data_IF_015469885921
#
_entry.id   IF_015469885921
#
_cell.length_a   1.000
_cell.length_b   1.000
_cell.length_c   1.000
_cell.angle_alpha   90.00
_cell.angle_beta   90.00
_cell.angle_gamma   90.00
#
_symmetry.space_group_name_H-M   'P 1'
#
loop_
_entity.id
_entity.type
_entity.pdbx_description
1 polymer ?
2 polymer ?
3 non-polymer ?
4 non-polymer ?
5 water ?
#
loop_
_entity_poly.entity_id
_entity_poly.type
_entity_poly.pdbx_seq_one_letter_code
_entity_poly.pdbx_strand_id
2 'polyribonucleotide' 'GUAA' ?
#
# COMPACT_ATOMS: atom_id res chain seq x y z
N UNK A 14 -7.43 -12.97 2.31
CA UNK A 14 -8.83 -12.83 2.83
C UNK A 14 -9.61 -11.79 1.99
N UNK A 15 -9.08 -10.56 1.99
CA UNK A 15 -9.54 -9.44 1.14
C UNK A 15 -8.72 -9.32 -0.17
N UNK A 16 -7.59 -10.06 -0.21
CA UNK A 16 -6.73 -10.19 -1.40
C UNK A 16 -7.47 -10.93 -2.52
N UNK A 17 -7.14 -10.60 -3.77
CA UNK A 17 -7.66 -11.33 -4.95
C UNK A 17 -7.19 -12.80 -4.93
N UNK A 18 -5.89 -12.99 -4.70
CA UNK A 18 -5.27 -14.32 -4.54
C UNK A 18 -4.75 -14.45 -3.08
N UNK A 19 -5.38 -15.32 -2.25
CA UNK A 19 -5.01 -15.31 -0.81
C UNK A 19 -3.57 -15.78 -0.48
N UNK A 20 -3.23 -17.02 -0.82
CA UNK A 20 -1.97 -17.68 -0.37
C UNK A 20 -0.71 -17.32 -1.17
N UNK A 21 -0.81 -16.43 -2.16
CA UNK A 21 0.28 -16.21 -3.11
C UNK A 21 1.60 -15.74 -2.50
N UNK A 22 2.68 -15.90 -3.27
CA UNK A 22 4.05 -15.71 -2.81
C UNK A 22 4.84 -14.83 -3.76
N UNK A 23 5.70 -13.99 -3.19
CA UNK A 23 6.44 -12.99 -3.96
C UNK A 23 7.75 -13.61 -4.49
N UNK A 24 7.65 -14.30 -5.63
CA UNK A 24 8.77 -15.06 -6.24
C UNK A 24 8.80 -14.90 -7.76
N UNK A 25 9.98 -15.10 -8.35
CA UNK A 25 10.25 -14.88 -9.80
C UNK A 25 9.14 -15.37 -10.76
N UNK A 26 8.63 -16.57 -10.50
CA UNK A 26 7.62 -17.21 -11.39
C UNK A 26 6.19 -16.68 -11.23
N UNK A 27 5.90 -15.93 -10.16
CA UNK A 27 4.66 -15.14 -10.05
C UNK A 27 4.82 -13.91 -10.97
N UNK A 28 3.85 -13.64 -11.87
CA UNK A 28 3.92 -12.37 -12.62
C UNK A 28 3.71 -11.13 -11.73
N UNK A 29 3.17 -11.33 -10.53
CA UNK A 29 3.07 -10.29 -9.51
C UNK A 29 4.39 -10.05 -8.72
N UNK A 30 5.49 -10.74 -9.06
CA UNK A 30 6.81 -10.51 -8.42
C UNK A 30 7.21 -9.04 -8.43
N UNK A 31 7.66 -8.54 -7.27
CA UNK A 31 8.22 -7.18 -7.14
C UNK A 31 9.43 -7.21 -6.22
N UNK A 32 10.45 -6.38 -6.51
CA UNK A 32 11.54 -6.25 -5.54
C UNK A 32 11.08 -5.46 -4.32
N UNK A 33 11.87 -5.51 -3.26
CA UNK A 33 11.59 -4.82 -2.01
C UNK A 33 12.66 -3.76 -1.72
N UNK A 34 12.50 -2.54 -2.30
CA UNK A 34 13.50 -1.50 -2.04
C UNK A 34 13.56 -1.11 -0.56
N UNK A 35 14.76 -1.20 0.00
CA UNK A 35 15.04 -0.77 1.35
C UNK A 35 16.13 0.27 1.25
N UNK A 36 15.93 1.42 1.90
CA UNK A 36 16.95 2.44 1.96
C UNK A 36 17.09 2.93 3.39
N UNK A 37 18.04 3.83 3.62
CA UNK A 37 18.27 4.39 4.95
C UNK A 37 18.36 5.90 4.87
N UNK A 38 17.64 6.57 5.76
CA UNK A 38 17.50 8.02 5.76
C UNK A 38 18.07 8.53 7.09
N UNK A 39 19.16 9.28 6.99
CA UNK A 39 19.88 9.78 8.14
C UNK A 39 19.17 10.94 8.84
N UNK A 40 18.16 11.53 8.21
CA UNK A 40 17.40 12.63 8.83
C UNK A 40 16.27 12.17 9.76
N UNK A 41 15.91 10.89 9.76
CA UNK A 41 14.85 10.44 10.65
C UNK A 41 15.31 10.54 12.10
N UNK A 42 14.38 10.83 13.02
CA UNK A 42 14.79 10.87 14.41
C UNK A 42 15.19 9.48 14.94
N UNK A 43 15.85 9.42 16.10
CA UNK A 43 16.19 8.13 16.69
C UNK A 43 14.99 7.22 16.90
N UNK A 44 15.18 5.92 16.64
CA UNK A 44 14.13 4.91 16.81
C UNK A 44 12.87 5.18 15.96
N UNK A 45 13.05 5.78 14.79
CA UNK A 45 11.96 6.07 13.86
C UNK A 45 12.24 5.39 12.52
N UNK A 46 11.18 4.96 11.86
CA UNK A 46 11.27 4.38 10.52
C UNK A 46 10.36 5.15 9.56
N UNK A 47 10.51 4.87 8.27
CA UNK A 47 9.70 5.47 7.23
C UNK A 47 9.12 4.37 6.35
N UNK A 48 7.81 4.43 6.12
CA UNK A 48 7.09 3.45 5.32
C UNK A 48 6.30 4.11 4.19
N UNK A 49 6.55 3.70 2.95
CA UNK A 49 5.83 4.22 1.80
C UNK A 49 4.54 3.41 1.62
N UNK A 50 3.40 4.10 1.62
CA UNK A 50 2.11 3.44 1.36
C UNK A 50 2.02 2.80 -0.03
N UNK A 51 1.41 1.62 -0.07
CA UNK A 51 0.96 0.99 -1.31
C UNK A 51 -0.55 1.01 -1.42
N UNK A 52 -1.22 1.78 -0.57
CA UNK A 52 -2.67 1.74 -0.46
C UNK A 52 -3.25 3.02 -1.02
N UNK A 53 -4.26 2.88 -1.86
CA UNK A 53 -4.93 4.01 -2.46
C UNK A 53 -6.33 4.10 -1.92
N UNK A 54 -6.75 5.33 -1.67
CA UNK A 54 -8.11 5.60 -1.33
C UNK A 54 -8.82 6.01 -2.61
N UNK A 55 -9.95 5.38 -2.88
CA UNK A 55 -10.76 5.70 -4.05
C UNK A 55 -12.13 6.07 -3.58
N UNK A 56 -12.52 7.31 -3.84
CA UNK A 56 -13.87 7.81 -3.53
C UNK A 56 -14.69 8.08 -4.78
N UNK A 57 -16.00 8.18 -4.59
CA UNK A 57 -16.94 8.42 -5.69
C UNK A 57 -17.27 7.18 -6.49
N UNK A 58 -17.30 6.03 -5.81
CA UNK A 58 -17.49 4.75 -6.46
C UNK A 58 -18.98 4.55 -6.67
N UNK A 59 -19.42 4.56 -7.95
CA UNK A 59 -20.83 4.34 -8.23
C UNK A 59 -21.33 3.05 -7.61
N UNK A 60 -22.62 3.05 -7.29
CA UNK A 60 -23.26 1.89 -6.69
C UNK A 60 -23.17 0.67 -7.60
N UNK A 61 -23.25 0.86 -8.91
CA UNK A 61 -23.22 -0.28 -9.84
C UNK A 61 -21.84 -0.96 -9.93
N UNK A 62 -20.78 -0.26 -9.53
CA UNK A 62 -19.41 -0.81 -9.54
C UNK A 62 -19.02 -1.67 -8.35
N UNK A 63 -18.40 -2.81 -8.65
CA UNK A 63 -17.94 -3.77 -7.66
C UNK A 63 -16.40 -3.94 -7.67
N UNK A 64 -15.90 -4.91 -6.91
CA UNK A 64 -14.48 -5.05 -6.69
C UNK A 64 -13.73 -5.33 -7.98
N UNK A 65 -14.29 -6.21 -8.80
CA UNK A 65 -13.69 -6.55 -10.08
C UNK A 65 -13.60 -5.33 -11.04
N UNK A 66 -14.62 -4.48 -11.01
CA UNK A 66 -14.64 -3.30 -11.85
C UNK A 66 -13.48 -2.36 -11.50
N UNK A 67 -13.24 -2.17 -10.20
CA UNK A 67 -12.14 -1.33 -9.74
C UNK A 67 -10.80 -1.89 -10.12
N UNK A 68 -10.61 -3.18 -9.89
CA UNK A 68 -9.37 -3.84 -10.29
C UNK A 68 -9.13 -3.66 -11.77
N UNK A 69 -10.17 -3.83 -12.59
CA UNK A 69 -10.01 -3.70 -14.03
C UNK A 69 -9.79 -2.29 -14.54
N UNK A 70 -10.43 -1.26 -13.97
CA UNK A 70 -10.10 0.12 -14.42
C UNK A 70 -8.68 0.54 -14.10
N UNK A 71 -8.08 -0.03 -13.05
CA UNK A 71 -6.71 0.31 -12.69
C UNK A 71 -5.66 -0.52 -13.39
N UNK A 72 -6.04 -1.69 -13.93
CA UNK A 72 -5.11 -2.61 -14.60
C UNK A 72 -4.08 -1.97 -15.57
N UNK A 73 -4.52 -1.04 -16.43
CA UNK A 73 -3.54 -0.35 -17.30
C UNK A 73 -2.38 0.33 -16.56
N UNK A 74 -2.66 0.84 -15.35
CA UNK A 74 -1.68 1.59 -14.55
C UNK A 74 -1.00 0.79 -13.44
N UNK A 75 -1.63 -0.31 -13.01
CA UNK A 75 -1.16 -1.04 -11.82
C UNK A 75 -1.86 -2.37 -11.67
N UNK A 76 -1.13 -3.34 -11.14
CA UNK A 76 -1.69 -4.63 -10.80
C UNK A 76 -2.19 -4.53 -9.37
N UNK A 77 -3.47 -4.82 -9.18
CA UNK A 77 -4.13 -4.67 -7.90
C UNK A 77 -4.00 -5.94 -7.08
N UNK A 78 -3.63 -5.79 -5.81
CA UNK A 78 -3.45 -6.92 -4.91
C UNK A 78 -4.69 -7.17 -4.07
N UNK A 79 -5.37 -6.11 -3.65
CA UNK A 79 -6.58 -6.26 -2.87
C UNK A 79 -7.47 -5.06 -3.04
N UNK A 80 -8.76 -5.29 -2.90
CA UNK A 80 -9.76 -4.27 -2.94
C UNK A 80 -10.70 -4.48 -1.76
N UNK A 81 -10.89 -3.44 -0.96
CA UNK A 81 -11.91 -3.46 0.07
C UNK A 81 -12.83 -2.31 -0.26
N UNK A 82 -14.09 -2.65 -0.46
CA UNK A 82 -15.07 -1.75 -1.00
C UNK A 82 -16.23 -1.63 -0.03
N UNK A 83 -16.63 -0.40 0.26
CA UNK A 83 -17.88 -0.12 0.94
C UNK A 83 -18.77 0.63 -0.05
N UNK A 84 -19.73 -0.09 -0.65
CA UNK A 84 -20.60 0.50 -1.67
C UNK A 84 -21.51 1.57 -1.07
N UNK A 85 -22.07 1.31 0.11
CA UNK A 85 -22.93 2.30 0.79
C UNK A 85 -22.21 3.64 0.95
N UNK A 86 -20.97 3.60 1.44
CA UNK A 86 -20.20 4.83 1.62
C UNK A 86 -19.45 5.28 0.35
N UNK A 87 -19.48 4.48 -0.71
CA UNK A 87 -18.94 4.87 -2.03
C UNK A 87 -17.43 5.12 -2.00
N UNK A 88 -16.71 4.33 -1.22
CA UNK A 88 -15.25 4.39 -1.22
C UNK A 88 -14.66 3.00 -1.21
N UNK A 89 -13.43 2.90 -1.69
CA UNK A 89 -12.66 1.68 -1.53
C UNK A 89 -11.20 1.93 -1.18
N UNK A 90 -10.60 0.89 -0.60
CA UNK A 90 -9.20 0.85 -0.31
C UNK A 90 -8.59 -0.22 -1.19
N UNK A 91 -7.63 0.20 -2.00
CA UNK A 91 -7.00 -0.64 -2.98
C UNK A 91 -5.51 -0.68 -2.71
N UNK A 92 -5.00 -1.88 -2.48
CA UNK A 92 -3.59 -2.11 -2.30
C UNK A 92 -3.08 -2.59 -3.67
N UNK A 93 -1.99 -1.99 -4.14
CA UNK A 93 -1.27 -2.43 -5.34
C UNK A 93 0.08 -3.00 -4.93
N UNK A 94 0.72 -3.73 -5.84
CA UNK A 94 1.86 -4.58 -5.49
C UNK A 94 3.18 -3.83 -5.22
N UNK A 95 3.29 -2.60 -5.70
CA UNK A 95 4.51 -1.82 -5.51
C UNK A 95 4.17 -0.35 -5.37
N UNK A 96 5.02 0.35 -4.65
CA UNK A 96 4.97 1.80 -4.55
C UNK A 96 4.93 2.48 -5.92
N UNK A 97 5.81 2.04 -6.82
CA UNK A 97 5.92 2.63 -8.16
C UNK A 97 4.56 2.62 -8.87
N UNK A 98 3.90 1.47 -8.83
CA UNK A 98 2.55 1.33 -9.39
C UNK A 98 1.51 2.25 -8.75
N UNK A 99 1.60 2.44 -7.44
CA UNK A 99 0.70 3.39 -6.76
C UNK A 99 0.93 4.82 -7.22
N UNK A 100 2.20 5.23 -7.27
CA UNK A 100 2.60 6.55 -7.78
C UNK A 100 2.11 6.73 -9.22
N UNK A 101 2.23 5.66 -10.01
CA UNK A 101 1.79 5.67 -11.39
C UNK A 101 0.29 5.92 -11.50
N UNK A 102 -0.50 5.31 -10.61
CA UNK A 102 -1.95 5.50 -10.61
C UNK A 102 -2.30 6.95 -10.30
N UNK A 103 -1.69 7.51 -9.26
CA UNK A 103 -2.00 8.89 -8.86
C UNK A 103 -1.72 9.96 -9.92
N UNK A 104 -0.65 9.80 -10.70
CA UNK A 104 -0.41 10.72 -11.82
C UNK A 104 -1.36 10.48 -12.98
N UNK A 105 -1.34 9.24 -13.51
CA UNK A 105 -1.88 8.92 -14.85
C UNK A 105 -3.33 8.41 -14.96
N UNK A 106 -3.90 7.90 -13.88
CA UNK A 106 -5.24 7.31 -13.92
C UNK A 106 -6.30 8.39 -13.91
N UNK A 107 -7.29 8.27 -14.80
CA UNK A 107 -8.46 9.16 -14.85
C UNK A 107 -8.11 10.66 -14.91
N UNK A 108 -7.09 10.99 -15.70
CA UNK A 108 -6.72 12.39 -15.96
C UNK A 108 -7.84 13.17 -16.64
N UNK A 109 -8.53 12.54 -17.60
CA UNK A 109 -9.70 13.15 -18.28
C UNK A 109 -10.90 13.50 -17.38
N UNK A 110 -11.05 12.80 -16.25
CA UNK A 110 -12.21 12.99 -15.36
C UNK A 110 -13.48 12.31 -15.85
N UNK A 111 -13.32 11.26 -16.67
CA UNK A 111 -14.44 10.54 -17.27
C UNK A 111 -15.20 9.75 -16.22
N UNK A 112 -14.44 8.96 -15.46
CA UNK A 112 -14.99 8.22 -14.32
C UNK A 112 -15.20 9.18 -13.18
N UNK A 113 -16.20 8.94 -12.33
CA UNK A 113 -16.39 9.81 -11.16
C UNK A 113 -15.44 9.51 -9.98
N UNK A 114 -14.29 8.87 -10.24
CA UNK A 114 -13.43 8.36 -9.18
C UNK A 114 -12.35 9.35 -8.75
N UNK A 115 -12.35 9.67 -7.46
CA UNK A 115 -11.36 10.53 -6.83
C UNK A 115 -10.30 9.62 -6.16
N UNK A 116 -9.08 9.66 -6.68
CA UNK A 116 -7.98 8.80 -6.23
C UNK A 116 -6.93 9.54 -5.36
N UNK A 117 -6.73 9.04 -4.14
CA UNK A 117 -5.86 9.68 -3.14
C UNK A 117 -5.05 8.63 -2.38
N UNK A 118 -4.12 9.07 -1.52
CA UNK A 118 -3.36 8.11 -0.71
C UNK A 118 -4.22 7.58 0.42
N UNK A 119 -4.02 6.31 0.75
CA UNK A 119 -4.52 5.73 1.99
C UNK A 119 -3.35 5.22 2.82
N UNK A 120 -3.68 4.61 3.96
CA UNK A 120 -2.71 4.03 4.89
C UNK A 120 -3.09 2.59 5.14
N UNK A 121 -2.14 1.68 4.99
CA UNK A 121 -2.40 0.29 5.33
C UNK A 121 -1.59 -0.24 6.49
N UNK A 122 -0.65 0.56 6.99
CA UNK A 122 0.27 0.10 7.99
C UNK A 122 0.63 1.19 8.96
N UNK A 123 0.62 0.84 10.24
CA UNK A 123 0.99 1.76 11.30
C UNK A 123 -0.13 2.72 11.62
N UNK A 124 0.09 3.59 12.62
CA UNK A 124 -0.97 4.49 13.07
C UNK A 124 -1.30 5.57 12.05
N UNK A 125 -2.60 5.90 11.95
CA UNK A 125 -3.10 6.90 11.00
C UNK A 125 -2.41 8.25 11.23
N UNK A 126 -2.27 8.65 12.49
CA UNK A 126 -1.70 9.97 12.84
C UNK A 126 -0.24 10.20 12.42
N UNK A 127 0.48 9.12 12.10
CA UNK A 127 1.84 9.23 11.56
C UNK A 127 1.92 9.39 10.05
N UNK A 128 0.80 9.28 9.35
CA UNK A 128 0.79 9.35 7.89
C UNK A 128 0.72 10.78 7.38
N UNK A 129 1.60 11.09 6.45
CA UNK A 129 1.47 12.24 5.58
C UNK A 129 0.66 11.76 4.36
N UNK A 130 -0.63 12.08 4.36
CA UNK A 130 -1.52 11.72 3.27
C UNK A 130 -1.26 12.46 1.95
N UNK A 131 -0.57 13.59 1.97
CA UNK A 131 -0.24 14.31 0.72
C UNK A 131 0.87 13.58 -0.04
N UNK A 132 1.92 13.17 0.67
CA UNK A 132 3.05 12.50 0.04
C UNK A 132 2.95 10.97 0.15
N UNK A 133 2.07 10.46 1.01
CA UNK A 133 1.80 9.02 1.10
C UNK A 133 2.88 8.19 1.79
N UNK A 134 3.42 8.69 2.90
CA UNK A 134 4.34 7.92 3.72
C UNK A 134 4.11 8.23 5.18
N UNK A 135 4.60 7.34 6.04
CA UNK A 135 4.48 7.50 7.48
C UNK A 135 5.87 7.47 8.10
N UNK A 136 6.16 8.45 8.95
CA UNK A 136 7.34 8.43 9.79
C UNK A 136 6.81 7.91 11.11
N UNK A 137 7.24 6.71 11.50
CA UNK A 137 6.67 6.03 12.65
C UNK A 137 7.74 5.81 13.73
N UNK A 138 7.47 6.25 14.97
CA UNK A 138 8.32 5.81 16.07
C UNK A 138 8.17 4.31 16.32
N UNK A 139 9.28 3.60 16.51
CA UNK A 139 9.23 2.15 16.68
C UNK A 139 8.37 1.70 17.86
N UNK A 140 8.31 2.49 18.93
CA UNK A 140 7.45 2.16 20.08
C UNK A 140 5.95 2.12 19.76
N UNK A 141 5.54 2.78 18.68
CA UNK A 141 4.12 2.74 18.29
C UNK A 141 3.72 1.55 17.43
N UNK A 142 4.69 0.77 16.99
CA UNK A 142 4.41 -0.51 16.38
C UNK A 142 4.10 -1.61 17.41
N UNK A 143 3.12 -2.46 17.10
CA UNK A 143 2.86 -3.68 17.86
C UNK A 143 3.89 -4.74 17.48
N UNK A 144 3.90 -5.82 18.25
CA UNK A 144 4.75 -6.97 17.94
C UNK A 144 4.45 -7.54 16.55
N UNK A 145 3.17 -7.60 16.20
CA UNK A 145 2.76 -8.07 14.88
C UNK A 145 3.30 -7.17 13.74
N UNK A 146 3.15 -5.85 13.91
CA UNK A 146 3.67 -4.86 12.95
C UNK A 146 5.17 -5.07 12.71
N UNK A 147 5.91 -5.32 13.79
CA UNK A 147 7.35 -5.59 13.68
C UNK A 147 7.65 -6.87 12.91
N UNK A 148 6.91 -7.93 13.22
CA UNK A 148 7.02 -9.22 12.52
C UNK A 148 6.69 -9.07 11.04
N UNK A 149 5.55 -8.45 10.74
CA UNK A 149 5.15 -8.27 9.35
C UNK A 149 6.13 -7.43 8.55
N UNK A 150 6.72 -6.42 9.18
CA UNK A 150 7.69 -5.57 8.51
C UNK A 150 8.88 -6.33 7.96
N UNK A 151 9.32 -7.36 8.67
CA UNK A 151 10.52 -8.11 8.26
C UNK A 151 10.19 -9.35 7.42
N UNK A 152 9.01 -9.93 7.61
CA UNK A 152 8.65 -11.21 7.02
C UNK A 152 7.60 -11.18 5.90
N UNK A 153 7.08 -10.01 5.53
CA UNK A 153 5.96 -9.93 4.58
C UNK A 153 6.37 -10.34 3.17
N UNK A 154 5.39 -10.82 2.40
CA UNK A 154 5.63 -11.20 1.00
C UNK A 154 5.90 -9.99 0.11
N UNK A 155 5.00 -9.01 0.14
CA UNK A 155 5.18 -7.77 -0.59
C UNK A 155 5.46 -6.66 0.40
N UNK A 156 6.34 -5.76 0.00
CA UNK A 156 6.86 -4.73 0.89
C UNK A 156 7.66 -5.29 2.05
N UNK A 157 7.91 -4.46 3.04
CA UNK A 157 8.74 -4.85 4.17
C UNK A 157 10.21 -4.84 3.82
N UNK A 158 11.01 -5.43 4.70
CA UNK A 158 12.47 -5.35 4.64
C UNK A 158 13.14 -6.59 4.09
N UNK A 159 12.38 -7.68 3.94
CA UNK A 159 12.89 -8.99 3.50
C UNK A 159 14.03 -9.48 4.35
N UNK A 160 13.75 -9.66 5.63
CA UNK A 160 14.72 -10.19 6.57
C UNK A 160 15.58 -9.15 7.27
N UNK A 161 15.87 -8.02 6.61
CA UNK A 161 16.70 -6.97 7.21
C UNK A 161 16.00 -6.48 8.48
N UNK A 162 16.73 -6.37 9.60
CA UNK A 162 16.07 -5.97 10.84
C UNK A 162 15.77 -4.48 10.89
N UNK A 163 14.80 -4.13 11.72
CA UNK A 163 14.36 -2.76 11.87
C UNK A 163 15.32 -1.97 12.71
N UNK A 164 15.85 -0.89 12.14
CA UNK A 164 16.71 0.03 12.87
C UNK A 164 16.42 1.45 12.44
N UNK A 165 16.93 2.38 13.23
CA UNK A 165 16.74 3.81 13.00
C UNK A 165 17.13 4.19 11.60
N UNK A 166 16.22 4.90 10.93
CA UNK A 166 16.44 5.40 9.59
C UNK A 166 15.98 4.50 8.46
N UNK A 167 15.55 3.28 8.77
CA UNK A 167 15.20 2.37 7.70
C UNK A 167 13.92 2.82 7.00
N UNK A 168 13.91 2.65 5.69
CA UNK A 168 12.84 3.07 4.80
C UNK A 168 12.42 1.86 3.96
N UNK A 169 11.15 1.46 4.05
CA UNK A 169 10.65 0.37 3.21
C UNK A 169 9.26 0.65 2.68
N UNK A 170 8.80 -0.18 1.73
CA UNK A 170 7.41 -0.13 1.24
C UNK A 170 6.48 -0.86 2.20
N UNK A 171 5.24 -0.39 2.26
CA UNK A 171 4.20 -0.96 3.14
C UNK A 171 4.20 -2.49 3.10
N UNK A 172 4.40 -3.15 4.25
CA UNK A 172 4.33 -4.59 4.21
C UNK A 172 2.89 -5.08 4.22
N UNK A 173 2.67 -6.24 3.62
CA UNK A 173 1.46 -7.01 3.85
C UNK A 173 1.34 -7.36 5.33
N UNK A 174 0.11 -7.26 5.82
CA UNK A 174 -0.26 -7.66 7.17
C UNK A 174 -1.20 -8.87 7.06
N UNK A 175 -1.87 -9.24 8.14
CA UNK A 175 -2.75 -10.42 8.20
C UNK A 175 -4.02 -10.00 8.98
N UNK A 176 -5.10 -9.71 8.25
CA UNK A 176 -6.40 -9.36 8.86
C UNK A 176 -7.54 -9.88 7.98
X LIG C 1 -5.26 -21.07 -0.81
X LIG C 1 -5.73 -19.77 -0.38
X LIG C 1 -4.68 -20.99 -2.22
X LIG C 1 -3.39 -21.60 -2.28
X LIG D 1 -16.45 5.75 6.93
X LIG D 1 -16.50 7.07 6.37
X LIG D 1 -15.16 5.49 7.71
X LIG D 1 -14.69 6.66 8.39
X LIG E 1 -11.11 15.84 -0.92
X LIG E 1 -10.82 16.52 -2.27
X LIG E 1 -10.71 16.80 0.23
X LIG E 1 -10.37 14.48 -0.82
X LIG E 1 -12.59 15.63 -0.89
X LIG E 1 -9.43 16.85 -2.41
X LIG E 1 -10.66 16.18 1.52
X LIG E 1 -11.02 13.43 -1.57
#
# INVERSE_FOLDING_TARGET
GSIGAPNTTFGTNNHHLYPDELNVSNNPHYRPKPVSYDSTLPPDHIKVYSRTLFIGGVPLNMKEWDLANVLKPFAEVQSVILNNSRKHAFVKVYSRHEAENVLQNFNKDGALPLRTRWGVGFGPRDCCDYQHGYSIIPMHRLTDADKKWSVSAQWGGTSGQPLVTGIVFEEPDIIVGEGV
EDO C1 O1 C2 O2
EDO C1 O1 C2 O2
TRS C C1 C2 C3 N O1 O2 O3
#
